data_IF_573796882387
#
_entry.id   IF_573796882387
#
_cell.length_a   1.000
_cell.length_b   1.000
_cell.length_c   1.000
_cell.angle_alpha   90.00
_cell.angle_beta   90.00
_cell.angle_gamma   90.00
#
_symmetry.space_group_name_H-M   'P 1'
#
loop_
_entity.id
_entity.type
_entity.pdbx_description
1 polymer ?
#
# COMPACT_ATOMS: atom_id res chain seq x y z
N UNK A 1 -26.02 3.07 12.99
CA UNK A 1 -25.96 2.10 14.10
C UNK A 1 -26.14 2.29 15.39
N UNK A 2 -25.62 3.36 15.75
CA UNK A 2 -26.11 4.16 17.08
C UNK A 2 -28.19 3.62 17.42
N UNK A 3 -28.45 4.32 16.42
CA UNK A 3 -30.20 3.89 17.28
C UNK A 3 -30.84 2.42 17.00
N UNK A 4 -30.24 1.74 16.68
CA UNK A 4 -30.43 0.09 16.87
C UNK A 4 -29.81 -0.53 17.98
N UNK A 5 -28.44 0.35 18.62
CA UNK A 5 -27.80 -0.17 19.70
C UNK A 5 -28.42 0.49 20.72
N UNK A 6 -28.74 2.16 20.99
CA UNK A 6 -29.96 2.58 21.71
C UNK A 6 -30.84 2.12 21.57
N UNK A 7 -31.82 1.33 21.22
CA UNK A 7 -33.02 0.51 21.14
C UNK A 7 -32.79 -0.23 21.83
N UNK A 8 -31.56 -1.57 21.83
CA UNK A 8 -31.11 -2.78 22.07
C UNK A 8 -30.81 -2.31 23.55
N UNK A 9 -30.31 -1.09 23.67
CA UNK A 9 -29.61 -1.10 25.46
C UNK A 9 -30.92 -0.77 26.53
N UNK A 10 -32.35 0.14 25.55
CA UNK A 10 -33.66 0.65 26.35
C UNK A 10 -34.04 -0.40 25.82
N UNK A 11 -34.37 -1.41 25.31
CA UNK A 11 -35.12 -2.90 25.63
C UNK A 11 -34.52 -3.54 26.78
N UNK A 12 -33.00 -3.66 26.80
CA UNK A 12 -32.73 -4.48 28.42
C UNK A 12 -32.93 -3.43 29.28
N UNK A 13 -32.57 -2.43 29.69
CA UNK A 13 -32.80 -1.67 30.87
C UNK A 13 -34.28 -1.64 31.54
N UNK A 14 -35.28 -1.59 30.04
CA UNK A 14 -36.52 -2.06 30.34
C UNK A 14 -36.92 -3.23 31.09
N UNK A 15 -36.48 -4.25 30.71
CA UNK A 15 -36.36 -6.07 31.05
C UNK A 15 -35.86 -5.87 32.84
N UNK A 16 -34.71 -5.16 33.01
CA UNK A 16 -34.35 -4.96 34.23
C UNK A 16 -35.00 -4.03 34.88
N UNK A 17 -36.34 -3.68 34.48
CA UNK A 17 -37.03 -2.53 35.85
C UNK A 17 -36.47 -1.04 35.89
N UNK A 18 -35.59 -0.23 35.03
CA UNK A 18 -35.73 0.70 34.66
C UNK A 18 -36.68 1.61 33.42
N UNK A 19 -36.59 2.72 33.63
CA UNK A 19 -37.88 3.63 33.13
C UNK A 19 -36.63 4.87 32.27
N UNK A 20 -36.11 4.19 31.20
CA UNK A 20 -35.06 5.23 30.28
C UNK A 20 -35.85 6.27 29.06
N UNK A 21 -37.12 7.19 29.99
CA UNK A 21 -37.50 7.72 29.06
C UNK A 21 -36.57 9.19 29.16
N UNK A 22 -37.11 9.46 27.66
CA UNK A 22 -36.26 11.18 27.27
C UNK A 22 -36.44 12.04 28.52
N UNK A 23 -35.15 12.53 28.52
CA UNK A 23 -34.89 13.64 29.33
C UNK A 23 -34.29 12.82 31.00
N UNK A 24 -34.15 11.64 30.92
CA UNK A 24 -33.63 11.11 32.41
C UNK A 24 -32.26 10.67 32.83
N UNK A 25 -31.23 10.78 33.55
CA UNK A 25 -29.57 10.18 33.69
C UNK A 25 -29.55 8.97 33.16
N UNK A 26 -30.26 7.98 33.03
CA UNK A 26 -30.41 6.88 32.57
C UNK A 26 -30.51 6.76 31.21
N UNK A 27 -31.41 7.51 30.45
CA UNK A 27 -31.67 7.74 28.87
C UNK A 27 -30.03 8.34 28.32
N UNK A 28 -29.61 9.12 28.91
CA UNK A 28 -28.72 10.06 29.13
C UNK A 28 -27.09 9.31 28.58
N UNK A 29 -27.16 8.42 30.02
CA UNK A 29 -25.85 7.47 30.02
C UNK A 29 -26.07 6.11 28.88
N UNK A 30 -27.11 6.05 28.54
CA UNK A 30 -27.53 4.39 27.36
C UNK A 30 -27.21 5.40 26.04
N UNK A 31 -27.64 6.54 25.92
CA UNK A 31 -26.71 7.29 24.35
C UNK A 31 -25.55 7.11 24.99
N UNK A 32 -24.60 7.39 26.06
CA UNK A 32 -23.49 7.28 25.61
C UNK A 32 -22.97 6.29 25.05
N UNK A 33 -23.16 4.93 25.90
CA UNK A 33 -22.85 3.56 25.27
C UNK A 33 -23.43 3.82 23.76
N UNK A 34 -24.07 3.75 24.04
CA UNK A 34 -25.09 3.50 22.28
C UNK A 34 -23.74 4.27 21.79
N UNK A 35 -23.54 5.46 21.74
CA UNK A 35 -22.38 6.15 21.14
C UNK A 35 -20.80 5.58 20.86
N UNK A 36 -20.35 5.32 22.14
CA UNK A 36 -19.19 4.12 21.64
C UNK A 36 -19.34 3.12 21.43
N UNK A 37 -20.12 2.45 21.86
CA UNK A 37 -20.38 1.09 20.82
C UNK A 37 -20.43 1.43 19.21
N UNK A 38 -21.52 2.39 19.07
CA UNK A 38 -21.48 2.34 17.21
C UNK A 38 -20.26 2.92 17.07
N UNK A 39 -19.47 3.75 17.36
CA UNK A 39 -17.98 4.06 17.06
C UNK A 39 -17.47 2.99 16.62
N UNK A 40 -17.15 1.94 18.29
CA UNK A 40 -16.54 0.79 17.88
C UNK A 40 -16.95 -0.41 16.89
N UNK A 41 -18.24 0.03 16.78
CA UNK A 41 -18.89 -1.37 15.68
C UNK A 41 -18.05 -0.87 14.36
N UNK A 42 -18.26 0.75 14.23
CA UNK A 42 -17.79 1.17 12.61
C UNK A 42 -16.67 1.01 12.29
N UNK A 43 -15.61 1.09 13.46
CA UNK A 43 -14.09 1.05 13.27
C UNK A 43 -14.06 -0.73 12.80
N UNK A 44 -14.41 -1.13 13.98
CA UNK A 44 -14.23 -2.59 13.06
C UNK A 44 -14.76 -2.97 12.02
N UNK A 45 -16.13 -2.65 11.36
CA UNK A 45 -16.58 -2.71 10.04
C UNK A 45 -15.72 -2.90 9.33
N UNK A 46 -14.71 -0.90 9.09
CA UNK A 46 -13.95 -0.66 8.13
C UNK A 46 -13.20 -1.70 7.74
N UNK A 47 -12.49 -1.88 9.09
CA UNK A 47 -11.41 -3.00 9.33
C UNK A 47 -11.07 -4.18 8.96
N UNK A 48 -12.82 -5.11 8.95
CA UNK A 48 -13.11 -6.11 8.15
C UNK A 48 -13.35 -5.81 6.66
N UNK A 49 -14.38 -4.86 6.24
CA UNK A 49 -14.12 -4.41 4.87
C UNK A 49 -12.64 -3.79 4.23
N UNK A 50 -11.91 -3.24 4.83
CA UNK A 50 -10.50 -3.21 4.63
C UNK A 50 -9.50 -4.23 4.52
N UNK A 51 -10.00 -5.65 5.11
CA UNK A 51 -9.21 -6.51 5.18
C UNK A 51 -9.11 -7.76 3.62
N UNK A 52 -10.24 -6.68 2.60
CA UNK A 52 -10.12 -7.70 1.98
C UNK A 52 -9.90 -6.51 0.21
N UNK A 53 -9.26 -7.10 -0.54
CA UNK A 53 -9.43 -5.97 -1.99
C UNK A 53 -10.63 -5.72 -2.68
N UNK A 54 -11.74 -6.65 -2.37
CA UNK A 54 -12.84 -6.88 -3.19
C UNK A 54 -13.63 -5.62 -2.49
N UNK A 55 -13.51 -6.15 -0.99
CA UNK A 55 -14.20 -4.72 0.18
C UNK A 55 -14.21 -3.79 0.21
N UNK A 56 -12.98 -3.62 0.13
CA UNK A 56 -12.03 -2.32 0.44
C UNK A 56 -12.33 -1.22 -0.40
N UNK A 57 -12.19 0.31 0.75
CA UNK A 57 -12.43 1.49 0.25
C UNK A 57 -11.31 1.81 -0.13
N UNK A 58 -11.06 2.79 -0.65
CA UNK A 58 -10.18 3.47 -1.37
C UNK A 58 -9.12 3.28 -0.73
N UNK A 59 -9.00 4.18 0.67
CA UNK A 59 -7.56 4.11 1.44
C UNK A 59 -7.19 2.55 2.22
N UNK A 60 -8.09 1.91 2.38
CA UNK A 60 -7.51 0.65 2.75
C UNK A 60 -7.48 -0.18 1.64
N UNK A 61 -7.25 0.55 0.13
CA UNK A 61 -7.24 -0.43 -1.08
C UNK A 61 -5.43 0.03 -1.23
N UNK A 62 -5.12 2.03 -0.83
CA UNK A 62 -3.94 2.07 -0.69
C UNK A 62 -2.80 1.39 -0.02
N UNK A 63 -3.65 0.32 1.60
CA UNK A 63 -2.55 -0.14 1.93
C UNK A 63 -2.08 -1.37 1.78
N UNK A 64 -3.07 -2.13 0.81
CA UNK A 64 -2.63 -2.74 -0.16
C UNK A 64 -1.54 -2.62 -1.32
N UNK A 65 -2.00 -2.19 -1.68
CA UNK A 65 -1.03 -1.47 -2.86
C UNK A 65 0.75 -1.03 -2.46
N UNK A 66 0.79 -0.53 -1.19
CA UNK A 66 1.75 -0.49 -0.74
C UNK A 66 2.69 -1.67 -0.23
N UNK A 67 1.19 -2.33 0.53
CA UNK A 67 2.02 -3.93 0.77
C UNK A 67 2.40 -4.96 -0.57
N UNK A 68 2.19 -4.83 -1.51
CA UNK A 68 2.29 -5.41 -2.55
C UNK A 68 3.15 -4.78 -3.93
N UNK A 69 3.80 -3.53 -3.32
CA UNK A 69 4.26 -2.67 -4.56
C UNK A 69 4.13 -2.61 -5.95
N UNK A 70 2.50 -2.56 -5.60
CA UNK A 70 1.85 -1.60 -7.01
C UNK A 70 1.17 0.08 -6.71
N UNK A 71 1.12 0.48 -8.04
CA UNK A 71 0.63 1.58 -8.02
C UNK A 71 -0.98 1.72 -8.47
N UNK A 72 -1.47 2.42 -7.85
CA UNK A 72 -3.02 3.12 -8.11
C UNK A 72 -3.17 2.83 -9.55
N UNK A 73 -5.06 2.21 -10.13
CA UNK A 73 -4.96 2.81 -11.19
C UNK A 73 -5.52 4.15 -11.40
N UNK A 74 -5.85 4.88 -12.83
CA UNK A 74 -6.74 5.53 -12.52
C UNK A 74 -8.45 5.79 -12.21
N UNK A 75 -9.33 4.63 -11.59
CA UNK A 75 -10.20 4.47 -11.30
C UNK A 75 -9.84 3.05 -10.04
N UNK A 76 -10.78 3.18 -8.99
CA UNK A 76 -10.77 2.67 -7.99
C UNK A 76 -10.84 0.72 -8.29
N UNK A 77 -11.59 1.12 -9.52
CA UNK A 77 -11.83 -0.86 -10.40
C UNK A 77 -11.19 -0.98 -11.03
N UNK A 78 -9.90 -0.46 -11.55
CA UNK A 78 -8.54 -0.35 -12.22
C UNK A 78 -7.65 -0.79 -10.79
N UNK A 79 -7.52 -0.42 -9.73
CA UNK A 79 -6.92 -0.54 -8.74
C UNK A 79 -7.19 -1.94 -8.34
N UNK A 80 -8.87 -2.55 -8.20
CA UNK A 80 -8.80 -3.68 -7.48
C UNK A 80 -8.17 -4.80 -8.83
N UNK A 81 -8.47 -4.52 -10.07
CA UNK A 81 -8.16 -5.31 -11.17
C UNK A 81 -6.43 -6.04 -11.25
N UNK A 82 -5.67 -4.23 -10.84
CA UNK A 82 -3.95 -4.66 -10.90
C UNK A 82 -3.49 -5.40 -9.74
N UNK A 83 -4.18 -5.28 -8.53
CA UNK A 83 -4.11 -6.06 -7.14
C UNK A 83 -4.63 -7.53 -7.09
N UNK A 84 -5.92 -7.76 -7.96
CA UNK A 84 -6.07 -9.39 -8.67
C UNK A 84 -5.14 -9.85 -9.49
N UNK A 85 -5.00 -9.24 -10.51
CA UNK A 85 -3.44 -9.36 -12.04
C UNK A 85 -2.66 -10.13 -11.18
N UNK A 86 -1.93 -9.04 -10.28
CA UNK A 86 -0.70 -9.35 -9.20
C UNK A 86 -0.78 -10.54 -8.85
N UNK A 87 -2.02 -11.26 -7.94
CA UNK A 87 -2.45 -11.87 -7.10
C UNK A 87 -2.45 -13.28 -8.08
N UNK A 88 -2.99 -13.55 -9.00
CA UNK A 88 -2.91 -14.33 -10.16
C UNK A 88 -1.56 -14.40 -10.85
N UNK A 89 -0.35 -14.55 -10.89
CA UNK A 89 0.79 -14.18 -10.85
C UNK A 89 1.53 -15.39 -10.35
N UNK A 90 1.84 -16.30 -10.99
CA UNK A 90 2.43 -17.64 -10.32
C UNK A 90 3.79 -16.93 -9.65
N UNK A 91 4.38 -17.41 -8.59
CA UNK A 91 5.20 -17.12 -7.42
C UNK A 91 6.81 -17.56 -8.86
N UNK A 92 7.54 -16.98 -9.28
CA UNK A 92 8.32 -17.16 -10.28
C UNK A 92 8.16 -16.86 -11.80
N UNK A 93 6.88 -16.35 -11.56
CA UNK A 93 6.69 -15.60 -13.42
C UNK A 93 7.54 -14.34 -13.43
N UNK A 94 8.62 -14.35 -14.20
CA UNK A 94 9.04 -13.42 -14.43
C UNK A 94 9.15 -13.14 -15.89
N UNK A 95 7.96 -12.94 -16.22
CA UNK A 95 7.65 -12.70 -18.00
C UNK A 95 8.36 -11.37 -18.38
N UNK A 96 8.87 -11.34 -19.44
CA UNK A 96 9.30 -9.89 -19.74
C UNK A 96 8.46 -8.86 -20.29
N UNK A 97 8.15 -9.11 -20.07
CA UNK A 97 6.24 -8.40 -20.53
C UNK A 97 5.49 -7.77 -19.56
N UNK A 98 5.54 -9.01 -18.41
CA UNK A 98 5.50 -7.92 -16.59
C UNK A 98 6.63 -7.34 -16.87
N UNK A 99 7.86 -7.42 -16.72
CA UNK A 99 9.31 -6.75 -16.20
C UNK A 99 8.83 -5.14 -16.93
N UNK A 100 8.95 -5.45 -18.28
CA UNK A 100 8.48 -3.90 -19.26
C UNK A 100 7.66 -3.09 -18.62
N UNK A 101 6.01 -3.62 -18.07
CA UNK A 101 5.06 -2.73 -17.75
C UNK A 101 5.34 -2.39 -16.47
N UNK A 102 6.44 -3.42 -15.61
CA UNK A 102 6.38 -3.06 -14.25
C UNK A 102 7.43 -1.85 -14.07
N UNK A 103 8.61 -1.89 -15.11
CA UNK A 103 9.32 -0.55 -15.27
C UNK A 103 8.59 0.48 -16.09
N UNK A 104 7.81 0.15 -16.70
CA UNK A 104 7.52 1.85 -17.38
C UNK A 104 6.45 1.93 -16.08
N UNK A 105 5.53 1.64 -15.40
CA UNK A 105 5.06 1.98 -14.44
C UNK A 105 5.42 2.27 -13.03
N UNK A 106 6.61 2.01 -12.40
CA UNK A 106 7.23 2.27 -11.14
C UNK A 106 8.23 3.19 -11.81
N UNK A 107 9.03 3.42 -13.13
CA UNK A 107 10.13 4.48 -13.79
C UNK A 107 9.56 5.33 -14.44
N UNK A 108 8.90 5.29 -15.33
CA UNK A 108 8.45 5.95 -16.41
C UNK A 108 8.38 5.62 -17.56
N UNK A 109 7.88 6.76 -18.70
CA UNK A 109 8.22 5.79 -19.89
C UNK A 109 9.24 6.32 -20.55
N UNK A 110 10.40 6.77 -19.94
CA UNK A 110 11.69 7.28 -20.18
C UNK A 110 12.69 6.20 -19.93
N UNK A 111 12.42 4.91 -19.01
CA UNK A 111 12.76 4.39 -18.03
C UNK A 111 13.02 3.09 -19.41
N UNK A 112 14.69 2.94 -19.66
CA UNK A 112 14.81 1.31 -20.41
C UNK A 112 15.58 0.62 -19.57
N UNK A 113 15.74 -0.62 -20.47
CA UNK A 113 16.59 -1.91 -20.16
C UNK A 113 17.96 -2.23 -21.66
N UNK A 114 18.88 -2.48 -21.12
CA UNK A 114 19.47 -3.47 -21.87
C UNK A 114 19.96 -4.63 -21.07
N UNK A 115 20.04 -6.31 -22.21
CA UNK A 115 20.54 -7.03 -21.59
C UNK A 115 21.38 -7.85 -22.49
N UNK A 116 22.62 -7.77 -22.08
CA UNK A 116 23.86 -8.44 -22.88
C UNK A 116 24.13 -9.17 -21.64
N UNK A 117 24.36 -10.87 -22.29
CA UNK A 117 25.48 -11.88 -21.78
C UNK A 117 24.87 -12.24 -20.62
N UNK A 118 23.93 -11.68 -19.64
CA UNK A 118 22.88 -12.22 -18.68
C UNK A 118 23.12 -11.06 -17.52
N UNK A 119 23.96 -9.60 -18.12
CA UNK A 119 23.44 -8.61 -17.31
C UNK A 119 22.57 -7.81 -17.67
N UNK A 120 21.78 -7.35 -16.81
CA UNK A 120 20.46 -6.35 -16.97
C UNK A 120 20.80 -5.08 -16.50
N UNK A 121 21.40 -3.99 -17.51
CA UNK A 121 21.68 -3.00 -17.13
C UNK A 121 20.34 -2.16 -17.44
N UNK A 122 19.95 -1.52 -16.37
CA UNK A 122 18.63 -0.50 -16.31
C UNK A 122 19.26 0.58 -16.22
N UNK A 123 18.33 1.73 -17.40
CA UNK A 123 18.49 3.09 -17.44
C UNK A 123 17.20 3.76 -16.71
N UNK A 124 17.49 4.26 -15.89
CA UNK A 124 16.52 5.09 -14.70
C UNK A 124 16.54 6.44 -14.63
N UNK A 125 15.65 7.33 -14.96
CA UNK A 125 15.71 8.63 -13.94
C UNK A 125 15.36 9.07 -12.94
N UNK A 126 16.34 10.09 -13.11
CA UNK A 126 16.50 10.57 -11.47
C UNK A 126 15.14 10.44 -10.72
N UNK A 127 14.03 11.20 -11.30
CA UNK A 127 12.67 11.57 -10.04
C UNK A 127 12.44 9.94 -10.29
N UNK A 128 12.65 8.81 -10.46
CA UNK A 128 12.02 7.08 -11.08
C UNK A 128 13.27 6.58 -9.79
N UNK A 129 14.35 7.22 -9.35
CA UNK A 129 15.38 5.71 -8.80
C UNK A 129 14.70 5.30 -7.63
N UNK A 130 14.04 6.39 -6.39
CA UNK A 130 13.12 6.18 -5.33
C UNK A 130 12.18 4.60 -5.52
N UNK A 131 11.86 4.31 -6.73
CA UNK A 131 10.48 2.84 -7.12
C UNK A 131 11.84 2.24 -6.93
N UNK A 132 13.36 2.28 -7.87
CA UNK A 132 13.86 1.32 -7.67
C UNK A 132 13.90 0.06 -7.41
N UNK A 133 14.36 -0.33 -6.43
CA UNK A 133 14.56 -1.51 -4.94
C UNK A 133 13.07 -1.82 -5.19
N UNK A 134 11.85 -1.67 -5.39
CA UNK A 134 10.48 -1.87 -5.50
C UNK A 134 10.54 -3.00 -6.93
N UNK A 135 11.18 -2.25 -8.17
CA UNK A 135 11.32 -2.85 -9.19
C UNK A 135 12.18 -4.27 -9.21
N UNK A 136 13.60 -3.61 -8.73
CA UNK A 136 14.71 -4.94 -8.86
C UNK A 136 14.04 -6.25 -7.65
N UNK A 137 13.30 -6.00 -6.57
CA UNK A 137 13.15 -7.11 -5.97
C UNK A 137 11.76 -7.94 -6.30
N UNK A 138 10.82 -6.87 -6.74
CA UNK A 138 9.49 -8.03 -7.34
C UNK A 138 9.45 -8.41 -8.39
N UNK A 139 10.26 -7.49 -9.00
CA UNK A 139 10.51 -7.96 -10.59
C UNK A 139 11.52 -8.83 -11.53
N UNK A 140 12.46 -8.41 -10.98
CA UNK A 140 13.74 -8.94 -11.50
C UNK A 140 13.74 -10.43 -11.04
N UNK A 141 14.36 -11.26 -11.70
CA UNK A 141 14.69 -12.85 -11.44
C UNK A 141 15.63 -12.86 -10.15
N UNK A 142 15.71 -13.26 -9.58
CA UNK A 142 16.87 -13.51 -8.40
C UNK A 142 18.30 -14.10 -8.81
N UNK A 143 17.98 -14.29 -10.25
CA UNK A 143 19.39 -15.18 -10.63
C UNK A 143 19.93 -14.20 -11.90
N UNK A 144 19.29 -12.79 -12.36
CA UNK A 144 19.85 -11.44 -13.12
C UNK A 144 20.47 -10.73 -12.31
N UNK A 145 21.92 -10.48 -12.68
CA UNK A 145 22.73 -9.03 -11.79
C UNK A 145 22.25 -8.02 -12.60
N UNK A 146 21.57 -7.10 -11.60
CA UNK A 146 21.11 -5.83 -12.52
C UNK A 146 21.94 -4.81 -11.98
N UNK A 147 22.49 -4.21 -12.99
CA UNK A 147 23.41 -3.21 -13.32
C UNK A 147 22.44 -1.38 -13.17
N UNK A 148 23.06 -0.96 -12.52
CA UNK A 148 22.53 0.53 -12.92
C UNK A 148 23.23 1.13 -13.85
N UNK A 149 23.23 2.06 -15.19
CA UNK A 149 23.65 3.00 -15.89
C UNK A 149 23.76 3.99 -15.34
N UNK A 150 24.64 5.12 -16.02
CA UNK A 150 24.83 6.54 -15.88
C UNK A 150 25.88 7.18 -14.53
N UNK A 151 25.33 8.37 -14.22
CA UNK A 151 25.91 8.78 -13.17
C UNK A 151 25.13 8.35 -12.17
N UNK A 152 26.01 8.03 -10.75
CA UNK A 152 24.78 7.09 -9.41
C UNK A 152 24.79 8.59 -9.47
N UNK A 153 24.53 8.25 -7.67
CA UNK A 153 23.75 9.26 -7.00
C UNK A 153 24.72 9.42 -6.23
N UNK A 154 25.00 10.83 -6.11
CA UNK A 154 26.31 11.38 -4.65
C UNK A 154 25.62 11.40 -3.02
N UNK A 155 26.27 10.67 -2.49
CA UNK A 155 25.99 11.32 -0.72
C UNK A 155 25.00 12.27 -0.49
N UNK A 156 25.27 13.78 -1.17
CA UNK A 156 25.14 14.69 -0.56
C UNK A 156 23.73 15.00 -1.25
N UNK A 157 23.31 13.96 -2.69
CA UNK A 157 22.07 14.14 -3.02
C UNK A 157 21.11 13.46 -2.29
N UNK A 158 21.69 12.43 -1.80
CA UNK A 158 20.77 11.45 -0.65
C UNK A 158 20.56 11.88 0.48
N UNK A 159 21.36 12.87 1.07
CA UNK A 159 20.88 14.03 2.39
C UNK A 159 20.30 15.01 2.09
N UNK A 160 20.47 15.88 0.87
CA UNK A 160 18.95 16.71 0.12
C UNK A 160 17.95 16.06 0.08
N UNK A 161 17.61 15.52 0.08
CA UNK A 161 16.10 14.26 -0.17
C UNK A 161 15.65 13.54 1.14
N UNK A 162 16.54 14.11 1.99
CA UNK A 162 16.10 14.16 3.40
C UNK A 162 15.91 12.32 3.58
N UNK A 163 16.29 11.27 2.60
CA UNK A 163 16.40 10.14 2.65
C UNK A 163 17.36 9.44 3.58
N UNK A 164 17.38 9.42 4.79
CA UNK A 164 17.78 8.67 6.07
C UNK A 164 17.90 7.19 5.79
N UNK A 165 19.22 6.47 6.18
CA UNK A 165 19.02 5.45 5.56
C UNK A 165 18.57 4.12 6.05
N UNK A 166 17.67 4.48 7.12
CA UNK A 166 16.22 3.26 7.40
C UNK A 166 15.22 3.22 6.33
N UNK A 167 15.17 4.63 5.63
CA UNK A 167 14.23 4.67 3.97
C UNK A 167 14.94 4.32 2.94
N UNK A 168 16.47 4.05 2.59
CA UNK A 168 17.05 3.81 1.71
C UNK A 168 16.92 2.54 1.91
N UNK A 169 17.24 1.42 3.15
CA UNK A 169 16.94 0.16 2.98
C UNK A 169 16.06 -0.38 3.21
N UNK A 170 14.75 -0.24 3.56
CA UNK A 170 13.24 -0.32 3.29
C UNK A 170 12.69 0.04 2.09
N UNK A 171 13.50 0.92 1.00
CA UNK A 171 13.20 0.72 0.04
C UNK A 171 13.92 -0.25 -0.89
N UNK A 172 14.66 -0.94 -0.53
CA UNK A 172 15.73 -1.68 -1.04
C UNK A 172 16.38 -1.67 -2.21
N UNK A 173 16.86 -0.06 -1.82
CA UNK A 173 17.92 0.15 -2.92
C UNK A 173 18.97 -0.57 -3.34
N UNK A 174 19.77 -0.49 -4.13
CA UNK A 174 21.18 -1.02 -4.31
C UNK A 174 22.22 -0.29 -4.03
N UNK A 175 23.34 -0.64 -3.10
CA UNK A 175 24.38 0.78 -3.31
C UNK A 175 24.92 0.62 -4.29
N UNK A 176 24.74 0.11 -5.56
CA UNK A 176 25.15 0.33 -7.01
C UNK A 176 24.68 2.01 -7.44
N UNK A 177 23.29 1.78 -6.83
CA UNK A 177 22.83 3.34 -7.28
C UNK A 177 23.63 4.65 -6.76
N UNK A 178 24.50 4.76 -5.85
CA UNK A 178 25.42 5.46 -5.15
C UNK A 178 26.88 4.92 -6.35
N UNK A 179 27.21 4.65 -7.10
CA UNK A 179 28.18 4.64 -7.81
C UNK A 179 28.24 5.03 -9.44
N UNK A 180 28.94 6.17 -9.43
CA UNK A 180 29.67 6.95 -10.29
C UNK A 180 30.82 6.25 -11.08
N UNK A 181 30.32 5.69 -11.80
CA UNK A 181 31.18 5.05 -12.86
C UNK A 181 31.21 6.39 -13.27
N UNK A 182 33.10 7.19 -13.32
CA UNK A 182 33.34 7.78 -14.02
C UNK A 182 33.30 7.78 -16.05
#
# INVERSE_FOLDING_TARGET
MFETVLGRLQALAQAEGFDPQPGTVINGELRAYAAGIALVYDQLTDAREGAFAATAAEENLWRWLTARGLLPGDTLQETRQKLLARRQMPWGDFSLAGFQQALSDLCGADATYHCTDGNLELVIPAAARANLGRLLRDWVPPFLYAHLSGSGRTWNALDADAMPYAVFDRAALPFDILDTED
#
